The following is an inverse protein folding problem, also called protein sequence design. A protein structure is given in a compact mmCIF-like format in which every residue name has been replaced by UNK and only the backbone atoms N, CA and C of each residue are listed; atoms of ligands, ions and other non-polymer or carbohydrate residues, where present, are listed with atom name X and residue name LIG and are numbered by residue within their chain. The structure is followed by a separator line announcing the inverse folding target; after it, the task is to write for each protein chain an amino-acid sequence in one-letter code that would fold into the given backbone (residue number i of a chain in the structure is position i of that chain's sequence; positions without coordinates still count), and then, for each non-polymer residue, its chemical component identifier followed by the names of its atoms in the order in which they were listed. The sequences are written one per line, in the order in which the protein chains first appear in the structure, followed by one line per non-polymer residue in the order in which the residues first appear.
data_IF_570418167805
#
_entry.id   IF_570418167805
#
_cell.length_a   1.000
_cell.length_b   1.000
_cell.length_c   1.000
_cell.angle_alpha   90.00
_cell.angle_beta   90.00
_cell.angle_gamma   90.00
#
_symmetry.space_group_name_H-M   'P 1'
#
loop_
_entity.id
_entity.type
_entity.pdbx_description
1 polymer ?
#
# COMPACT_ATOMS: atom_id res chain seq x y z
N UNK A 1 7.06 14.26 12.66
CA UNK A 1 7.53 12.99 11.97
C UNK A 1 8.36 12.76 10.51
N UNK A 2 8.95 11.63 10.47
CA UNK A 2 9.06 12.14 9.04
C UNK A 2 8.61 11.71 7.86
N UNK A 3 9.06 11.81 6.74
CA UNK A 3 7.98 11.19 5.22
C UNK A 3 7.63 9.88 5.47
N UNK A 4 9.15 8.79 5.91
CA UNK A 4 9.01 7.45 5.92
C UNK A 4 8.06 7.04 6.97
N UNK A 5 8.18 7.66 8.18
CA UNK A 5 6.88 7.31 9.36
C UNK A 5 5.31 7.74 8.73
N UNK A 6 5.54 8.59 8.05
CA UNK A 6 3.60 9.12 7.60
C UNK A 6 3.56 8.01 6.38
N UNK A 7 4.21 7.43 5.51
CA UNK A 7 4.48 6.34 4.62
C UNK A 7 3.57 4.77 5.30
N UNK A 8 4.44 4.65 6.47
CA UNK A 8 4.48 3.53 7.61
C UNK A 8 3.02 3.30 7.77
N UNK A 9 2.64 4.49 8.63
CA UNK A 9 1.37 4.98 9.43
C UNK A 9 0.12 4.75 7.98
N UNK A 10 0.36 5.26 7.26
CA UNK A 10 -0.82 5.31 5.91
C UNK A 10 -0.47 3.98 4.98
N UNK A 11 0.20 3.11 5.13
CA UNK A 11 0.46 1.93 4.23
C UNK A 11 -0.14 0.87 5.77
N UNK A 12 0.07 0.91 7.18
CA UNK A 12 -0.41 -0.12 7.95
C UNK A 12 -1.91 -0.16 7.67
N UNK A 13 -3.08 0.38 7.76
CA UNK A 13 -4.32 0.35 7.51
C UNK A 13 -4.83 -0.03 6.59
N UNK A 14 -3.76 0.24 5.14
CA UNK A 14 -4.05 -0.65 3.86
C UNK A 14 -4.29 -2.30 3.99
N UNK A 15 -2.55 -2.46 4.30
CA UNK A 15 -2.06 -3.71 4.39
C UNK A 15 -3.23 -4.55 4.83
N UNK A 16 -3.69 -4.10 6.33
CA UNK A 16 -4.45 -4.81 6.72
C UNK A 16 -5.80 -5.23 6.48
N UNK A 17 -6.22 -3.98 5.84
CA UNK A 17 -7.29 -4.16 4.85
C UNK A 17 -7.36 -5.44 3.92
N UNK A 18 -5.83 -4.99 2.80
CA UNK A 18 -5.59 -5.91 1.73
C UNK A 18 -6.17 -7.66 2.01
N UNK A 19 -5.33 -7.48 3.64
CA UNK A 19 -5.23 -9.07 4.34
C UNK A 19 -6.37 -9.38 4.50
N UNK A 20 -7.30 -8.92 5.18
CA UNK A 20 -8.83 -9.26 5.42
C UNK A 20 -9.43 -9.32 3.84
N UNK A 21 -9.18 -8.90 2.93
CA UNK A 21 -9.99 -9.49 1.57
C UNK A 21 -9.30 -10.32 1.14
N UNK A 22 -7.88 -10.53 1.20
CA UNK A 22 -6.99 -11.68 1.01
C UNK A 22 -8.26 -13.45 1.48
N UNK A 23 -8.30 -12.79 2.53
CA UNK A 23 -8.88 -13.90 3.78
C UNK A 23 -10.34 -14.51 3.39
N UNK A 24 -10.67 -13.03 3.23
CA UNK A 24 -12.80 -13.04 2.40
C UNK A 24 -12.91 -14.09 0.95
N UNK A 25 -11.55 -13.47 0.36
CA UNK A 25 -11.37 -13.73 -0.86
C UNK A 25 -11.14 -15.66 -0.95
N UNK A 26 -10.68 -16.09 0.68
CA UNK A 26 -10.36 -17.38 0.69
C UNK A 26 -8.97 -17.47 -0.70
N UNK A 27 -8.66 -18.78 0.28
CA UNK A 27 -7.24 -19.63 -0.36
C UNK A 27 -7.26 -19.68 -2.33
N UNK A 28 -8.55 -19.12 -3.20
CA UNK A 28 -8.06 -18.92 -4.24
C UNK A 28 -6.35 -18.27 -4.50
N UNK A 29 -5.70 -19.19 -4.39
CA UNK A 29 -4.20 -19.06 -5.07
C UNK A 29 -4.11 -18.05 -5.89
N UNK A 30 -3.73 -16.84 -5.20
CA UNK A 30 -3.85 -15.56 -5.95
C UNK A 30 -2.84 -15.99 -7.59
N UNK A 31 -3.01 -16.68 -9.10
CA UNK A 31 -1.77 -17.10 -9.59
C UNK A 31 -0.84 -16.03 -9.73
N UNK A 32 -1.16 -14.30 -9.81
CA UNK A 32 -1.01 -13.20 -10.04
C UNK A 32 -1.19 -12.53 -8.51
N UNK A 33 -0.03 -11.48 -8.49
CA UNK A 33 0.63 -10.47 -7.56
C UNK A 33 -0.25 -9.84 -7.48
N UNK A 34 -1.18 -9.29 -6.96
CA UNK A 34 -2.26 -8.32 -6.82
C UNK A 34 -1.15 -6.84 -7.10
N UNK A 35 -1.48 -5.98 -8.03
CA UNK A 35 -0.88 -4.82 -7.93
C UNK A 35 -2.07 -3.51 -7.61
N UNK A 36 -1.23 -2.76 -7.14
CA UNK A 36 -2.21 -1.41 -6.30
C UNK A 36 -1.77 -0.16 -6.96
N UNK A 37 -2.82 0.87 -7.36
CA UNK A 37 -2.97 2.06 -7.71
C UNK A 37 -3.08 2.73 -7.08
N UNK A 38 -2.92 3.71 -6.35
CA UNK A 38 -3.78 5.03 -5.69
C UNK A 38 -3.78 6.09 -6.64
N UNK A 39 -5.23 6.06 -6.69
CA UNK A 39 -5.84 6.97 -7.30
C UNK A 39 -6.57 8.27 -6.42
N UNK A 40 -5.86 9.11 -7.01
CA UNK A 40 -6.22 10.71 -6.10
C UNK A 40 -8.19 10.90 -6.80
N UNK A 41 -8.69 10.71 -6.00
CA UNK A 41 -10.42 10.66 -6.45
C UNK A 41 -10.47 12.57 -6.04
N UNK A 42 -11.40 13.38 -6.39
CA UNK A 42 -11.13 14.70 -6.70
C UNK A 42 -11.59 15.66 -5.35
N UNK A 43 -10.51 15.33 -4.34
CA UNK A 43 -10.43 15.63 -2.89
C UNK A 43 -9.79 17.17 -3.21
N UNK A 44 -9.77 17.90 -2.56
CA UNK A 44 -9.11 19.28 -2.92
C UNK A 44 -7.40 19.30 -2.55
N UNK A 45 -6.99 19.86 -3.15
CA UNK A 45 -5.71 19.93 -3.40
C UNK A 45 -4.63 19.64 -1.96
N UNK A 46 -4.91 19.87 -0.99
CA UNK A 46 -4.28 19.71 0.23
C UNK A 46 -4.73 18.19 0.93
N UNK A 47 -4.44 17.50 1.01
CA UNK A 47 -4.47 16.26 1.89
C UNK A 47 -3.50 16.36 2.94
N UNK A 48 -3.65 17.09 3.89
CA UNK A 48 -2.62 17.21 5.02
C UNK A 48 -2.83 15.73 6.60
N UNK A 49 -1.55 15.32 6.50
CA UNK A 49 -2.49 13.66 7.35
C UNK A 49 -0.65 14.02 8.51
N UNK A 50 -1.30 14.39 9.81
CA UNK A 50 -0.09 14.93 10.71
C UNK A 50 0.52 15.84 10.32
N UNK A 51 0.27 17.05 9.02
CA UNK A 51 1.17 18.20 9.04
C UNK A 51 1.59 18.23 7.81
N UNK A 52 2.14 16.27 7.33
CA UNK A 52 2.72 16.50 6.50
C UNK A 52 1.66 16.50 4.63
N UNK A 53 1.91 17.23 3.77
CA UNK A 53 1.35 17.49 2.41
C UNK A 53 1.71 15.77 1.89
N UNK A 54 0.72 15.63 1.38
CA UNK A 54 0.56 14.28 0.54
C UNK A 54 0.27 15.01 -1.17
N UNK A 55 1.56 15.08 -1.27
CA UNK A 55 1.55 15.02 -2.47
C UNK A 55 1.91 14.32 -3.35
N UNK A 56 1.56 14.30 -5.16
CA UNK A 56 1.72 12.80 -6.01
C UNK A 56 2.97 12.27 -5.41
N UNK A 57 4.31 13.05 -5.37
CA UNK A 57 5.47 12.07 -4.72
C UNK A 57 5.76 11.36 -3.52
N UNK A 58 4.79 11.69 -2.71
CA UNK A 58 4.51 10.86 -1.48
C UNK A 58 3.51 9.75 -1.60
N UNK A 59 2.38 10.07 -2.51
CA UNK A 59 1.89 8.98 -2.76
C UNK A 59 2.19 7.82 -3.79
N UNK A 60 2.96 8.14 -4.79
CA UNK A 60 4.16 7.15 -5.59
C UNK A 60 5.39 6.34 -4.92
N UNK A 61 5.53 6.81 -3.63
CA UNK A 61 6.50 6.11 -2.44
C UNK A 61 5.61 5.29 -1.52
N UNK A 62 4.15 5.75 -1.66
CA UNK A 62 3.22 5.19 -0.83
C UNK A 62 3.05 3.79 -1.45
N UNK A 63 2.38 4.12 -2.74
CA UNK A 63 2.43 2.91 -3.49
C UNK A 63 3.33 1.77 -3.76
N UNK A 64 4.79 2.44 -3.67
CA UNK A 64 5.88 1.66 -4.10
C UNK A 64 6.39 0.45 -3.13
N UNK A 65 6.25 1.14 -1.78
CA UNK A 65 5.97 1.02 -0.19
C UNK A 65 4.89 -0.55 -0.10
N UNK A 66 3.60 0.04 -0.60
CA UNK A 66 2.66 -1.55 -0.24
C UNK A 66 2.53 -2.26 -1.48
N UNK A 67 3.48 -2.26 -2.60
CA UNK A 67 3.21 -2.77 -3.65
C UNK A 67 4.89 -3.61 -3.19
N UNK A 68 5.66 -3.55 -2.51
CA UNK A 68 6.76 -4.01 -2.13
C UNK A 68 6.16 -4.79 -0.73
N UNK A 69 5.57 -4.68 0.15
CA UNK A 69 5.26 -5.51 0.98
C UNK A 69 3.98 -6.61 0.49
N UNK A 70 2.95 -6.36 -0.76
CA UNK A 70 2.46 -7.46 -1.09
C UNK A 70 3.22 -8.37 -2.13
N UNK A 71 4.19 -7.99 -2.49
CA UNK A 71 5.24 -8.96 -3.50
C UNK A 71 6.21 -9.59 -2.60
N UNK A 72 6.53 -8.98 -1.21
CA UNK A 72 6.87 -9.63 -0.40
C UNK A 72 6.49 -11.01 0.34
N UNK A 73 5.15 -11.04 0.48
CA UNK A 73 4.05 -12.01 1.24
C UNK A 73 3.37 -12.55 0.29
N UNK A 74 3.31 -12.41 -1.71
CA UNK A 74 3.43 -13.07 -2.71
C UNK A 74 4.75 -14.03 -3.14
N UNK A 75 5.73 -13.62 -3.42
CA UNK A 75 6.41 -14.11 -3.24
C UNK A 75 7.35 -14.91 -2.34
N UNK A 76 6.83 -16.30 -2.68
CA UNK A 76 8.12 -17.41 -1.66
C UNK A 76 9.08 -17.10 -2.38
N UNK A 77 9.95 -17.14 -1.32
CA UNK A 77 11.42 -17.10 -1.88
C UNK A 77 11.63 -18.11 -1.95
N UNK A 78 11.72 -17.81 -3.70
CA UNK A 78 12.58 -18.81 -4.47
C UNK A 78 14.17 -19.01 -4.77
N UNK A 79 14.94 -19.35 -3.17
CA UNK A 79 15.94 -20.08 -3.15
C UNK A 79 15.92 -21.02 -4.26
N UNK A 80 16.45 -21.09 -5.41
CA UNK A 80 16.67 -21.78 -5.96
C UNK A 80 18.30 -22.63 -5.77
#
# INVERSE_FOLDING_TARGET
MTENEAIKILAAPILKKLKELEDEMGDQEMVEIPSIHFIRSQIPDHIKIDGIEIDDALLDKLEAYVQEQIEAEHRPTVLH
#
